data_IF_647130574065
#
_entry.id   IF_647130574065
#
_cell.length_a   1.000
_cell.length_b   1.000
_cell.length_c   1.000
_cell.angle_alpha   90.00
_cell.angle_beta   90.00
_cell.angle_gamma   90.00
#
_symmetry.space_group_name_H-M   'P 1'
#
loop_
_entity.id
_entity.type
_entity.pdbx_description
1 polymer ?
#
# COMPACT_ATOMS: atom_id res chain seq x y z
N UNK A 1 -29.67 1.10 29.52
CA UNK A 1 -30.47 1.58 27.84
C UNK A 1 -28.84 2.36 27.62
N UNK A 2 -27.68 1.48 27.49
CA UNK A 2 -26.42 2.20 26.76
C UNK A 2 -26.27 1.75 25.94
N UNK A 3 -25.23 2.00 24.74
CA UNK A 3 -24.94 1.61 23.41
C UNK A 3 -25.53 1.35 22.30
N UNK A 4 -25.64 2.58 21.24
CA UNK A 4 -26.34 1.95 19.66
C UNK A 4 -25.03 3.20 19.05
N UNK A 5 -23.90 4.06 19.43
CA UNK A 5 -22.57 4.55 18.74
C UNK A 5 -21.70 4.50 18.20
N UNK A 6 -21.20 3.09 18.71
CA UNK A 6 -19.53 2.97 18.19
C UNK A 6 -19.87 2.08 17.61
N UNK A 7 -20.42 1.34 16.41
CA UNK A 7 -20.28 0.56 15.74
C UNK A 7 -20.13 1.03 13.73
N UNK A 8 -19.44 2.79 13.50
CA UNK A 8 -19.92 3.43 12.26
C UNK A 8 -18.29 3.89 12.01
N UNK A 9 -17.22 3.77 12.29
CA UNK A 9 -16.16 3.75 11.74
C UNK A 9 -15.24 2.61 11.73
N UNK A 10 -15.01 1.33 10.96
CA UNK A 10 -14.47 0.91 10.66
C UNK A 10 -13.84 0.03 9.09
N UNK A 11 -13.19 0.66 8.64
CA UNK A 11 -12.85 -0.14 7.34
C UNK A 11 -11.81 0.50 6.58
N UNK A 12 -10.90 -0.09 6.30
CA UNK A 12 -10.01 0.12 4.89
C UNK A 12 -8.33 0.04 4.78
N UNK A 13 -7.89 -0.33 4.52
CA UNK A 13 -6.99 -0.37 3.19
C UNK A 13 -5.59 -0.94 3.67
N UNK A 14 -5.63 -1.95 2.94
CA UNK A 14 -4.55 -3.10 2.33
C UNK A 14 -3.48 -2.97 1.33
N UNK A 15 -3.99 -2.62 0.46
CA UNK A 15 -2.69 -2.25 -1.04
C UNK A 15 -2.33 -1.08 -1.29
N UNK A 16 -3.36 0.30 -0.33
CA UNK A 16 -3.02 1.24 -0.98
C UNK A 16 -1.75 2.06 -0.03
N UNK A 17 -1.21 1.13 1.03
CA UNK A 17 -0.44 1.90 1.69
C UNK A 17 1.23 1.90 0.80
N UNK A 18 0.88 0.75 -0.03
CA UNK A 18 2.05 0.98 -0.89
C UNK A 18 2.47 2.42 -2.16
N UNK A 19 1.06 2.97 -2.42
CA UNK A 19 0.59 3.88 -3.68
C UNK A 19 0.28 4.91 -2.36
N UNK A 20 -0.57 4.86 -1.72
CA UNK A 20 -0.86 6.20 -0.73
C UNK A 20 0.65 6.74 -0.38
N UNK A 21 1.26 5.60 0.20
CA UNK A 21 2.83 6.12 1.27
C UNK A 21 3.63 7.28 0.54
N UNK A 22 3.44 6.59 -1.17
CA UNK A 22 4.07 7.42 -2.12
C UNK A 22 3.89 8.44 -2.22
N UNK A 23 2.74 9.17 -1.86
CA UNK A 23 2.08 10.28 -2.17
C UNK A 23 2.41 11.08 -0.60
N UNK A 24 2.23 10.52 0.53
CA UNK A 24 2.72 10.98 1.72
C UNK A 24 4.08 11.83 2.08
N UNK A 25 4.83 10.96 1.13
CA UNK A 25 6.42 11.89 1.02
C UNK A 25 6.86 13.51 0.80
N UNK A 26 5.90 13.93 -0.16
CA UNK A 26 5.33 15.00 -1.19
C UNK A 26 5.63 16.34 -0.36
N UNK A 27 5.89 16.04 0.96
CA UNK A 27 5.50 17.39 2.16
C UNK A 27 7.21 17.42 2.76
N UNK A 28 7.82 17.02 2.25
CA UNK A 28 8.96 17.14 3.83
C UNK A 28 9.65 18.44 2.58
N UNK A 29 9.99 19.79 3.70
CA UNK A 29 11.73 20.83 3.00
C UNK A 29 12.37 20.75 2.95
N UNK A 30 13.36 20.98 2.12
CA UNK A 30 14.73 20.82 1.96
C UNK A 30 15.34 22.21 1.87
N UNK A 31 16.38 22.73 2.34
CA UNK A 31 17.01 24.27 2.50
C UNK A 31 18.10 24.32 1.45
N UNK A 32 17.49 25.56 1.09
CA UNK A 32 18.26 26.51 -0.48
C UNK A 32 19.25 26.09 -1.29
N UNK A 33 19.23 26.75 -2.52
CA UNK A 33 19.80 27.81 -3.49
C UNK A 33 18.95 27.27 -4.98
N UNK A 34 18.82 28.40 -5.19
CA UNK A 34 17.97 29.02 -6.55
C UNK A 34 17.59 29.37 -7.29
N UNK A 35 17.14 30.57 -8.19
CA UNK A 35 15.87 31.45 -8.35
C UNK A 35 14.55 30.33 -8.94
N UNK A 36 13.81 29.88 -8.57
CA UNK A 36 12.53 29.20 -9.06
C UNK A 36 11.63 29.90 -9.48
N UNK A 37 11.05 29.13 -10.85
CA UNK A 37 9.70 29.50 -10.66
C UNK A 37 8.48 29.10 -9.45
N UNK A 38 7.14 30.03 -9.70
CA UNK A 38 6.50 29.89 -8.36
C UNK A 38 5.41 28.88 -8.38
N UNK A 39 5.86 27.72 -8.73
CA UNK A 39 4.98 26.28 -8.61
C UNK A 39 5.08 25.32 -7.38
N UNK A 40 5.97 25.54 -6.54
CA UNK A 40 6.06 24.70 -5.23
C UNK A 40 5.17 24.57 -3.99
N UNK A 41 3.87 26.02 -3.79
CA UNK A 41 3.47 26.33 -2.81
C UNK A 41 2.39 25.51 -2.18
N UNK A 42 1.76 24.88 -2.71
CA UNK A 42 0.64 24.21 -2.14
C UNK A 42 0.89 22.50 -1.57
N UNK A 43 1.82 22.02 -1.67
CA UNK A 43 2.47 21.02 -1.58
C UNK A 43 2.92 21.30 0.14
N UNK A 44 3.70 22.02 0.10
CA UNK A 44 4.28 22.73 1.58
C UNK A 44 3.14 23.38 2.57
N UNK A 45 1.76 23.26 1.77
CA UNK A 45 1.03 23.62 2.89
C UNK A 45 0.52 22.63 3.89
N UNK A 46 0.75 21.18 2.85
CA UNK A 46 0.00 19.94 4.27
C UNK A 46 1.43 19.10 4.63
N UNK A 47 3.18 19.61 4.32
CA UNK A 47 4.37 19.80 4.56
C UNK A 47 4.40 19.68 6.04
N UNK A 48 4.89 19.26 7.01
CA UNK A 48 5.20 19.34 8.12
C UNK A 48 3.63 19.68 9.49
N UNK A 49 2.55 19.07 9.02
CA UNK A 49 1.43 19.14 9.64
C UNK A 49 1.96 17.78 10.58
N UNK A 50 1.59 18.28 12.07
CA UNK A 50 1.63 17.11 12.73
C UNK A 50 0.34 16.35 12.93
N UNK A 51 0.59 14.89 13.21
CA UNK A 51 -0.85 14.39 13.57
C UNK A 51 -2.10 14.85 14.49
N UNK A 52 -2.86 15.12 13.62
CA UNK A 52 -3.70 15.92 13.55
C UNK A 52 -4.07 17.24 13.13
N UNK A 53 -2.33 17.73 12.74
CA UNK A 53 -2.49 19.46 12.38
C UNK A 53 -3.49 19.34 10.88
N UNK A 54 -4.11 18.13 10.44
CA UNK A 54 -4.50 18.17 8.87
C UNK A 54 -6.04 18.42 9.18
N UNK A 55 -6.71 17.74 10.43
CA UNK A 55 -8.05 17.89 11.03
C UNK A 55 -8.30 19.77 11.29
N UNK A 56 -7.13 19.99 11.89
CA UNK A 56 -7.48 21.65 11.65
C UNK A 56 -7.11 22.29 10.44
N UNK A 57 -6.81 21.73 9.28
CA UNK A 57 -6.16 22.36 8.30
C UNK A 57 -7.94 21.94 7.39
N UNK A 58 -8.40 21.37 7.50
CA UNK A 58 -9.68 20.98 6.80
C UNK A 58 -10.66 22.16 7.32
N UNK A 59 -10.94 21.55 8.82
CA UNK A 59 -12.24 23.17 9.10
C UNK A 59 -11.99 24.59 8.95
N UNK A 60 -10.45 24.74 8.91
CA UNK A 60 -10.06 25.87 8.35
C UNK A 60 -10.58 26.31 6.63
N UNK A 61 -10.22 25.40 6.13
CA UNK A 61 -10.25 25.18 4.37
C UNK A 61 -12.02 25.62 4.27
N UNK A 62 -12.51 24.43 4.63
CA UNK A 62 -14.15 24.05 5.06
C UNK A 62 -14.85 25.94 5.59
N UNK A 63 -14.74 26.44 6.67
CA UNK A 63 -14.67 27.67 6.74
C UNK A 63 -14.48 29.02 5.73
N UNK A 64 -13.49 28.64 5.25
CA UNK A 64 -12.80 29.55 3.65
C UNK A 64 -13.22 29.70 2.89
N UNK A 65 -13.60 28.07 2.27
CA UNK A 65 -14.48 27.84 1.19
C UNK A 65 -16.10 27.93 1.12
N UNK A 66 -16.45 28.37 2.49
CA UNK A 66 -18.04 28.77 2.97
C UNK A 66 -18.23 30.20 2.61
N UNK A 67 -16.79 30.94 2.68
CA UNK A 67 -16.79 32.79 2.50
C UNK A 67 -16.71 32.87 0.77
N UNK A 68 -15.89 31.91 0.57
CA UNK A 68 -15.30 31.68 -1.13
C UNK A 68 -15.54 30.53 -1.86
N UNK A 69 -16.66 30.10 -2.22
CA UNK A 69 -17.30 28.53 -2.96
C UNK A 69 -16.19 28.52 -4.53
N UNK A 70 -15.55 30.31 -4.51
CA UNK A 70 -14.58 29.87 -5.77
C UNK A 70 -13.50 30.34 -5.74
N UNK A 71 -12.75 29.53 -4.41
CA UNK A 71 -11.63 29.59 -3.92
C UNK A 71 -11.18 27.94 -4.81
N UNK A 72 -10.74 28.29 -6.01
CA UNK A 72 -10.24 27.16 -6.31
C UNK A 72 -8.89 26.56 -5.72
N UNK A 73 -8.26 27.10 -5.01
CA UNK A 73 -7.06 26.81 -4.55
C UNK A 73 -7.48 26.04 -2.76
N UNK A 74 -8.19 26.77 -2.69
CA UNK A 74 -8.85 26.29 -1.22
C UNK A 74 -9.44 24.52 -1.62
N UNK A 75 -10.53 24.51 -2.23
CA UNK A 75 -11.06 23.75 -2.92
C UNK A 75 -10.13 22.37 -3.41
N UNK A 76 -8.80 22.26 -3.93
CA UNK A 76 -7.97 21.04 -4.19
C UNK A 76 -6.97 21.12 -3.26
N UNK A 77 -6.71 22.18 -2.14
CA UNK A 77 -5.83 21.65 -0.64
C UNK A 77 -7.14 20.81 -0.20
N UNK A 78 -8.25 21.38 0.14
CA UNK A 78 -9.32 20.39 0.74
C UNK A 78 -9.45 18.91 0.58
N UNK A 79 -9.64 19.00 -0.76
CA UNK A 79 -9.60 17.28 -1.45
C UNK A 79 -8.18 16.69 -1.26
N UNK A 80 -7.33 17.47 -1.19
CA UNK A 80 -6.04 16.67 -0.72
C UNK A 80 -5.69 16.53 1.05
N UNK A 81 -6.22 17.45 1.43
CA UNK A 81 -6.10 17.14 3.04
C UNK A 81 -7.63 15.85 3.39
N UNK A 82 -8.78 16.01 2.76
CA UNK A 82 -9.41 14.66 2.64
C UNK A 82 -8.99 13.47 2.62
N UNK A 83 -8.22 13.47 1.23
CA UNK A 83 -6.96 12.35 1.13
C UNK A 83 -6.32 11.88 2.43
N UNK A 84 -5.82 13.19 2.67
CA UNK A 84 -4.50 12.49 3.98
C UNK A 84 -5.48 12.54 5.59
N UNK A 85 -6.35 12.87 5.90
CA UNK A 85 -7.09 12.25 6.95
C UNK A 85 -7.66 11.17 6.54
N UNK A 86 -8.65 10.46 5.34
CA UNK A 86 -8.07 9.08 5.25
C UNK A 86 -6.69 8.27 5.62
N UNK A 87 -5.68 9.07 5.45
CA UNK A 87 -4.85 7.73 5.46
C UNK A 87 -4.37 7.73 6.77
N UNK A 88 -4.67 9.04 7.69
CA UNK A 88 -4.30 9.13 9.46
C UNK A 88 -5.26 7.97 10.08
N UNK A 89 -6.70 8.10 9.25
CA UNK A 89 -8.25 7.36 10.47
C UNK A 89 -8.51 5.82 9.79
N UNK A 90 -8.26 5.76 8.64
CA UNK A 90 -9.17 4.39 7.98
C UNK A 90 -9.90 4.92 7.45
N UNK A 91 -10.81 6.27 7.63
CA UNK A 91 -11.96 6.25 7.50
C UNK A 91 -12.15 6.57 6.06
N UNK A 92 -12.68 6.08 4.80
CA UNK A 92 -12.57 6.13 3.67
C UNK A 92 -14.29 6.90 3.56
N UNK A 93 -14.97 7.56 4.49
CA UNK A 93 -15.89 8.46 3.87
C UNK A 93 -14.99 9.55 3.98
N UNK A 94 -13.71 9.76 4.39
CA UNK A 94 -13.29 11.25 3.49
C UNK A 94 -13.35 10.89 1.72
N UNK A 95 -12.71 9.72 0.90
CA UNK A 95 -12.82 10.21 -0.56
C UNK A 95 -13.65 10.46 -1.07
N UNK A 96 -15.15 10.68 -0.84
CA UNK A 96 -16.28 11.14 -1.23
C UNK A 96 -15.93 12.80 -1.40
N UNK A 97 -15.94 13.14 -0.07
CA UNK A 97 -15.71 14.38 0.42
C UNK A 97 -14.35 15.05 -0.15
N UNK A 98 -13.29 14.42 -0.89
CA UNK A 98 -12.10 14.53 -1.40
C UNK A 98 -12.82 14.71 -2.89
N UNK A 99 -13.06 13.85 -3.74
CA UNK A 99 -14.07 13.80 -4.93
C UNK A 99 -14.79 15.08 -4.93
N UNK A 100 -15.55 15.32 -3.96
CA UNK A 100 -16.70 16.40 -4.67
C UNK A 100 -15.72 17.77 -4.46
N UNK A 101 -14.68 18.22 -3.17
CA UNK A 101 -13.87 19.04 -3.33
C UNK A 101 -13.26 19.37 -4.88
N UNK A 102 -12.55 17.66 -4.96
CA UNK A 102 -11.77 18.38 -6.28
C UNK A 102 -12.44 18.49 -7.45
N UNK A 103 -13.70 17.96 -7.78
CA UNK A 103 -14.67 18.22 -8.92
C UNK A 103 -15.26 19.78 -9.15
N UNK A 104 -15.11 20.22 -7.51
CA UNK A 104 -15.74 21.80 -7.49
C UNK A 104 -14.24 23.07 -8.00
N UNK A 105 -13.32 22.56 -7.80
CA UNK A 105 -12.02 22.86 -8.20
C UNK A 105 -12.15 22.55 -9.89
N UNK A 106 -12.32 21.74 -10.53
CA UNK A 106 -11.67 21.53 -11.33
C UNK A 106 -12.99 21.67 -12.78
N UNK A 107 -14.14 22.22 -12.35
CA UNK A 107 -15.37 22.68 -12.61
C UNK A 107 -14.49 24.28 -12.67
N UNK A 108 -14.83 25.04 -11.97
CA UNK A 108 -13.76 26.63 -11.71
C UNK A 108 -12.62 26.64 -12.68
N UNK A 109 -11.92 26.00 -12.72
CA UNK A 109 -10.77 25.93 -13.34
C UNK A 109 -10.39 24.70 -13.59
N UNK A 110 -10.71 24.02 -15.17
CA UNK A 110 -10.50 22.84 -15.47
C UNK A 110 -8.76 22.64 -16.12
N UNK A 111 -8.06 23.48 -15.92
CA UNK A 111 -6.85 23.49 -16.08
C UNK A 111 -5.84 23.73 -15.02
N UNK A 112 -6.28 23.91 -13.62
CA UNK A 112 -5.41 24.05 -12.50
C UNK A 112 -4.73 23.07 -12.34
N UNK A 113 -3.41 23.14 -12.30
CA UNK A 113 -2.45 22.25 -11.90
C UNK A 113 -2.21 21.41 -10.57
N UNK A 114 -2.53 21.97 -9.28
CA UNK A 114 -2.94 21.51 -8.31
C UNK A 114 -4.34 20.20 -7.92
N UNK A 115 -5.62 21.11 -9.01
CA UNK A 115 -6.51 20.01 -8.86
C UNK A 115 -6.05 18.99 -9.67
N UNK A 116 -5.98 18.87 -10.91
CA UNK A 116 -5.25 18.07 -11.76
C UNK A 116 -4.22 17.22 -11.11
N UNK A 117 -3.52 17.35 -10.40
CA UNK A 117 -2.76 16.37 -9.66
C UNK A 117 -3.87 15.40 -8.69
N UNK A 118 -4.44 16.46 -8.06
CA UNK A 118 -5.42 15.96 -6.18
C UNK A 118 -6.38 15.11 -7.13
N UNK A 119 -6.67 14.92 -8.09
CA UNK A 119 -8.01 14.02 -9.21
C UNK A 119 -6.92 12.97 -9.48
N UNK A 120 -6.04 12.83 -9.75
CA UNK A 120 -4.86 12.22 -10.11
C UNK A 120 -4.19 11.29 -9.03
N UNK A 121 -4.02 12.10 -7.86
CA UNK A 121 -4.04 11.11 -6.54
C UNK A 121 -4.91 10.26 -6.26
N UNK A 122 -6.18 10.90 -5.78
CA UNK A 122 -7.63 10.28 -5.73
C UNK A 122 -7.92 9.20 -6.78
N UNK A 123 -7.54 9.13 -8.03
CA UNK A 123 -7.75 7.77 -8.78
C UNK A 123 -6.93 7.25 -8.11
N UNK A 124 -5.66 7.17 -7.64
CA UNK A 124 -4.68 5.95 -8.00
C UNK A 124 -5.01 5.25 -6.59
N UNK A 125 -5.77 6.49 -5.35
CA UNK A 125 -6.24 6.04 -3.96
C UNK A 125 -7.73 4.78 -4.10
N UNK A 126 -8.29 5.38 -5.29
CA UNK A 126 -9.70 4.43 -5.54
C UNK A 126 -9.43 3.41 -6.57
N UNK A 127 -8.25 2.84 -6.84
CA UNK A 127 -7.67 2.11 -7.55
C UNK A 127 -8.12 2.32 -9.40
N UNK A 128 -8.19 3.70 -9.70
CA UNK A 128 -8.86 3.43 -10.92
C UNK A 128 -7.42 3.89 -12.05
N UNK A 129 -7.07 3.55 -11.99
CA UNK A 129 -5.09 3.30 -12.13
C UNK A 129 -5.13 3.70 -14.04
N UNK A 130 -5.98 3.66 -14.59
CA UNK A 130 -6.28 4.16 -15.77
C UNK A 130 -6.78 5.08 -16.08
N UNK A 131 -7.11 6.52 -15.12
CA UNK A 131 -7.79 7.33 -14.71
C UNK A 131 -6.35 7.96 -14.39
N UNK A 132 -5.90 7.46 -13.35
CA UNK A 132 -4.63 8.08 -12.97
C UNK A 132 -3.55 8.41 -13.67
N UNK A 133 -3.28 7.14 -15.12
CA UNK A 133 -2.76 7.90 -15.53
C UNK A 133 -2.98 8.57 -16.53
N UNK A 134 -4.01 8.74 -16.76
CA UNK A 134 -4.41 10.43 -18.04
C UNK A 134 -4.26 11.12 -16.88
N UNK A 135 -4.87 11.40 -16.06
CA UNK A 135 -4.53 12.67 -15.07
C UNK A 135 -2.88 13.04 -14.64
N UNK A 136 -2.08 11.87 -14.55
CA UNK A 136 -0.47 12.50 -14.58
C UNK A 136 -0.09 12.85 -15.92
N UNK A 137 -0.72 12.24 -16.83
CA UNK A 137 -0.32 12.77 -18.18
C UNK A 137 -0.71 14.56 -18.13
N UNK A 138 -1.72 14.71 -18.12
CA UNK A 138 -2.39 16.00 -18.40
C UNK A 138 -1.77 16.92 -16.84
N UNK A 139 -1.23 16.13 -16.18
CA UNK A 139 -1.12 17.44 -14.82
C UNK A 139 0.54 17.86 -15.19
N UNK A 140 1.42 16.41 -15.97
CA UNK A 140 2.83 17.15 -16.62
C UNK A 140 2.99 18.35 -17.67
N UNK A 141 1.61 17.91 -18.61
CA UNK A 141 1.44 19.37 -19.61
C UNK A 141 1.01 20.44 -18.69
N UNK A 142 0.08 20.14 -17.85
CA UNK A 142 0.29 21.86 -16.89
C UNK A 142 1.42 22.57 -16.40
N UNK A 143 1.74 21.05 -15.72
CA UNK A 143 3.46 21.50 -14.71
C UNK A 143 4.91 20.30 -15.07
N UNK A 144 5.22 20.70 -16.17
CA UNK A 144 6.26 19.76 -17.12
C UNK A 144 7.66 20.11 -16.05
N UNK A 145 8.00 20.44 -14.99
CA UNK A 145 9.15 21.19 -14.07
C UNK A 145 8.28 20.71 -12.45
N UNK A 146 7.20 19.67 -12.59
CA UNK A 146 6.75 19.69 -10.98
C UNK A 146 7.10 17.58 -11.19
N UNK A 147 7.52 17.67 -9.89
CA UNK A 147 8.20 16.29 -9.75
C UNK A 147 6.80 15.07 -9.24
N UNK A 148 5.90 15.73 -8.72
CA UNK A 148 4.60 15.33 -8.14
C UNK A 148 3.48 14.22 -9.63
N UNK A 149 3.86 14.95 -10.90
CA UNK A 149 3.21 14.41 -11.76
C UNK A 149 3.19 12.90 -12.67
N UNK A 150 4.72 13.14 -12.57
CA UNK A 150 5.76 11.89 -12.77
C UNK A 150 5.21 11.10 -11.61
N UNK A 151 5.30 10.99 -10.66
CA UNK A 151 5.06 10.28 -9.75
C UNK A 151 4.04 9.19 -9.81
N UNK A 152 2.54 10.42 -10.09
CA UNK A 152 1.15 9.95 -10.47
C UNK A 152 1.30 8.88 -11.40
N UNK A 153 1.77 9.41 -12.32
CA UNK A 153 1.83 8.85 -14.45
C UNK A 153 2.85 7.13 -13.57
N UNK A 154 3.73 7.51 -12.85
CA UNK A 154 4.45 6.08 -12.81
C UNK A 154 4.18 4.95 -11.95
N UNK A 155 3.44 5.64 -10.65
CA UNK A 155 2.63 4.42 -10.29
C UNK A 155 1.43 3.94 -10.68
N UNK A 156 1.15 4.69 -11.43
CA UNK A 156 -0.14 4.09 -12.15
C UNK A 156 0.14 3.15 -13.63
N UNK A 157 1.14 3.65 -14.19
CA UNK A 157 1.57 2.78 -15.40
C UNK A 157 2.20 1.78 -14.79
N UNK A 158 2.82 1.26 -13.17
CA UNK A 158 3.52 0.27 -12.48
C UNK A 158 2.37 -0.70 -12.12
N UNK A 159 1.58 0.09 -11.77
CA UNK A 159 -0.49 -0.82 -11.74
C UNK A 159 -0.49 -1.39 -13.09
N UNK A 160 -0.52 -0.55 -14.21
CA UNK A 160 -0.97 -1.37 -15.20
C UNK A 160 -0.37 -2.29 -15.88
N UNK A 161 1.25 -2.70 -15.05
CA UNK A 161 1.95 -3.79 -16.01
C UNK A 161 3.08 -3.19 -16.66
N UNK A 162 3.23 -1.88 -16.96
CA UNK A 162 3.98 -0.81 -17.78
C UNK A 162 5.30 -0.28 -17.30
N UNK A 163 6.02 -1.17 -16.68
CA UNK A 163 6.85 -0.99 -15.97
C UNK A 163 8.33 -0.31 -16.25
N UNK A 164 9.16 -0.71 -17.72
CA UNK A 164 9.95 0.26 -18.27
C UNK A 164 9.01 1.90 -18.45
N UNK A 165 8.25 2.28 -18.62
CA UNK A 165 7.36 3.52 -18.31
C UNK A 165 7.30 4.09 -17.21
N UNK A 166 6.78 3.11 -16.54
CA UNK A 166 6.57 3.70 -14.88
C UNK A 166 8.48 3.80 -14.48
N UNK A 167 9.16 3.14 -14.54
CA UNK A 167 11.03 3.12 -13.62
C UNK A 167 11.28 4.10 -14.51
N UNK A 168 10.87 4.74 -15.85
CA UNK A 168 11.13 6.35 -16.15
C UNK A 168 10.76 7.18 -15.81
N UNK A 169 9.46 6.68 -15.48
CA UNK A 169 8.56 8.36 -15.12
C UNK A 169 9.49 8.85 -13.51
N UNK A 170 9.02 7.24 -12.81
CA UNK A 170 10.52 7.74 -11.11
C UNK A 170 11.60 8.23 -11.69
N UNK A 171 12.76 7.32 -12.56
CA UNK A 171 13.63 8.31 -12.40
C UNK A 171 13.43 9.87 -12.92
N UNK A 172 12.93 10.42 -14.06
CA UNK A 172 12.42 11.73 -13.71
C UNK A 172 11.97 12.16 -13.00
N UNK A 173 10.96 11.73 -11.91
CA UNK A 173 10.91 12.12 -10.68
C UNK A 173 12.16 12.65 -9.88
N UNK A 174 13.34 11.57 -9.58
CA UNK A 174 14.59 11.85 -8.69
C UNK A 174 15.13 13.25 -9.59
N UNK A 175 14.99 13.44 -10.70
CA UNK A 175 15.96 14.07 -11.62
C UNK A 175 15.39 16.00 -11.16
N UNK A 176 13.84 15.83 -10.98
CA UNK A 176 13.24 16.92 -11.44
C UNK A 176 13.59 16.99 -9.49
N UNK A 177 13.18 16.20 -8.36
CA UNK A 177 13.05 16.51 -7.24
C UNK A 177 13.95 15.16 -6.38
N UNK A 178 14.99 14.56 -5.62
CA UNK A 178 16.02 14.09 -5.36
C UNK A 178 14.98 14.22 -3.70
N UNK A 179 13.73 13.48 -2.95
CA UNK A 179 13.42 13.51 -1.94
C UNK A 179 12.81 12.49 -1.51
N UNK A 180 12.49 12.02 -0.42
CA UNK A 180 11.90 10.64 0.42
C UNK A 180 10.15 10.19 -0.78
N UNK A 181 9.56 10.95 -1.39
CA UNK A 181 8.80 10.44 -2.14
C UNK A 181 9.45 9.69 -3.57
N UNK A 182 10.54 10.41 -4.28
CA UNK A 182 11.14 9.98 -5.24
C UNK A 182 12.05 8.63 -5.40
N UNK A 183 12.93 8.73 -4.18
CA UNK A 183 13.70 7.49 -3.57
C UNK A 183 13.06 6.31 -3.75
N UNK A 184 11.82 6.47 -2.65
CA UNK A 184 10.86 5.12 -2.53
C UNK A 184 10.60 4.71 -3.74
N UNK A 185 10.38 5.24 -4.59
CA UNK A 185 9.65 4.78 -5.89
C UNK A 185 10.42 4.20 -6.71
N UNK A 186 11.88 4.74 -7.14
CA UNK A 186 13.37 4.05 -7.61
C UNK A 186 13.55 2.58 -6.13
N UNK A 187 13.42 2.44 -4.70
CA UNK A 187 13.49 1.63 -4.13
C UNK A 187 12.43 0.15 -4.70
N UNK A 188 10.80 1.04 -4.94
CA UNK A 188 9.75 -0.22 -4.95
C UNK A 188 10.25 -0.49 -6.57
N UNK A 189 10.74 0.23 -7.42
CA UNK A 189 11.43 -0.38 -8.46
C UNK A 189 12.31 -1.40 -8.93
N UNK A 190 13.25 -1.35 -8.24
CA UNK A 190 14.05 -1.91 -7.30
C UNK A 190 13.89 -3.58 -7.10
N UNK A 191 13.02 -3.09 -5.97
CA UNK A 191 12.41 -4.75 -5.17
C UNK A 191 11.91 -5.36 -6.33
N UNK A 192 10.88 -4.61 -7.27
CA UNK A 192 10.39 -5.42 -8.27
C UNK A 192 11.37 -5.91 -9.18
N UNK A 193 11.98 -5.41 -9.80
CA UNK A 193 13.03 -5.94 -10.44
C UNK A 193 14.11 -7.07 -9.87
N UNK A 194 13.81 -7.60 -8.60
CA UNK A 194 14.89 -8.10 -8.00
C UNK A 194 15.91 -7.65 -7.53
N UNK A 195 16.23 -6.28 -7.83
CA UNK A 195 17.55 -5.47 -6.81
C UNK A 195 17.17 -5.16 -5.48
N UNK A 196 16.93 -6.48 -4.71
CA UNK A 196 17.14 -6.32 -3.51
C UNK A 196 17.99 -5.12 -2.33
N UNK A 197 19.45 -5.48 -3.07
CA UNK A 197 20.32 -4.25 -2.47
C UNK A 197 19.94 -2.74 -2.43
N UNK A 198 20.12 -2.73 -3.93
CA UNK A 198 19.63 -1.14 -4.64
C UNK A 198 18.65 -1.02 -4.12
N UNK A 199 17.48 -1.93 -3.69
CA UNK A 199 15.94 -1.18 -3.48
C UNK A 199 16.29 -0.73 -2.02
N UNK A 200 16.83 -1.26 -0.85
CA UNK A 200 17.30 -1.28 0.70
C UNK A 200 18.57 0.15 0.07
N UNK A 201 19.11 0.55 -0.55
CA UNK A 201 20.05 1.83 -1.00
C UNK A 201 19.12 2.53 -0.97
N UNK A 202 17.99 2.49 -2.01
CA UNK A 202 17.51 3.45 -2.43
C UNK A 202 15.91 4.24 -1.19
N UNK A 203 16.25 2.84 -0.48
CA UNK A 203 15.32 3.61 0.61
C UNK A 203 16.00 3.63 1.62
N UNK A 204 16.70 3.82 1.83
CA UNK A 204 18.06 4.44 3.21
C UNK A 204 18.02 6.30 2.58
N UNK A 205 18.34 6.26 1.36
CA UNK A 205 18.37 7.09 0.97
C UNK A 205 16.87 8.40 0.93
N UNK A 206 15.84 7.75 1.11
CA UNK A 206 14.44 7.90 1.32
C UNK A 206 14.38 8.29 2.64
N UNK A 207 14.80 7.43 3.49
CA UNK A 207 14.92 7.80 5.19
C UNK A 207 15.89 8.56 5.26
N UNK A 208 16.84 8.50 4.79
CA UNK A 208 17.57 10.59 5.03
C UNK A 208 17.29 11.46 4.88
N UNK A 209 16.46 11.48 3.46
CA UNK A 209 15.29 12.45 2.97
C UNK A 209 14.64 12.97 3.87
N UNK A 210 13.91 12.02 4.67
CA UNK A 210 12.96 12.07 5.52
C UNK A 210 13.13 13.60 7.24
N UNK A 211 14.35 13.51 7.31
CA UNK A 211 14.86 14.81 8.68
C UNK A 211 13.95 15.23 8.25
N UNK A 212 13.47 15.89 9.69
CA UNK A 212 12.65 16.73 10.48
C UNK A 212 10.95 16.56 9.71
N UNK A 213 11.23 15.20 9.27
CA UNK A 213 9.31 14.71 9.28
C UNK A 213 9.16 13.29 9.60
N UNK A 214 8.48 13.69 10.66
CA UNK A 214 8.32 12.37 11.57
C UNK A 214 7.24 11.15 11.47
N UNK A 215 6.55 11.83 10.64
CA UNK A 215 6.16 10.40 9.85
C UNK A 215 6.40 10.32 8.89
N UNK A 216 7.31 10.50 7.78
CA UNK A 216 8.37 10.32 6.80
C UNK A 216 9.47 9.40 7.47
N UNK A 217 9.68 10.18 8.26
CA UNK A 217 10.76 9.04 9.09
C UNK A 217 10.39 7.89 9.48
N UNK A 218 8.84 7.41 10.20
CA UNK A 218 8.50 6.34 10.72
C UNK A 218 7.96 5.65 9.42
N UNK A 219 7.43 6.12 8.57
CA UNK A 219 7.07 5.40 7.30
C UNK A 219 8.24 4.43 6.80
N UNK A 220 9.69 5.72 5.74
CA UNK A 220 10.48 5.17 5.61
C UNK A 220 11.59 4.07 6.50
N UNK A 221 11.36 4.10 7.60
CA UNK A 221 12.02 3.10 8.65
C UNK A 221 11.05 2.08 8.60
N UNK A 222 9.89 2.34 8.45
CA UNK A 222 8.97 1.03 7.76
C UNK A 222 9.16 0.05 6.84
N UNK A 223 9.33 1.20 5.76
CA UNK A 223 9.24 0.64 4.53
C UNK A 223 11.03 -0.51 4.06
N UNK A 224 12.11 0.53 4.72
CA UNK A 224 13.57 -0.46 4.87
C UNK A 224 13.45 -1.33 5.58
N UNK A 225 12.54 -1.23 7.27
CA UNK A 225 12.80 -2.60 7.86
C UNK A 225 11.72 -3.88 6.85
N UNK A 226 10.84 -3.70 6.35
CA UNK A 226 10.52 -5.06 5.16
C UNK A 226 11.14 -5.56 4.54
N UNK A 227 12.19 -4.20 3.40
CA UNK A 227 13.23 -4.93 3.00
C UNK A 227 14.08 -5.78 3.17
N UNK A 228 14.70 -5.70 4.49
CA UNK A 228 15.17 -6.29 5.63
C UNK A 228 14.79 -7.64 5.95
N UNK A 229 13.48 -7.55 6.26
CA UNK A 229 12.32 -8.63 6.52
C UNK A 229 12.67 -9.76 5.56
N UNK A 230 12.14 -9.29 4.14
CA UNK A 230 12.34 -9.69 2.90
C UNK A 230 13.34 -10.61 2.55
N UNK A 231 14.92 -10.25 3.57
CA UNK A 231 16.00 -10.68 2.90
C UNK A 231 16.12 -11.71 4.02
N UNK A 232 15.84 -11.94 5.23
CA UNK A 232 15.39 -12.76 6.06
C UNK A 232 16.06 -11.89 7.13
N UNK A 233 16.45 -10.90 6.91
CA UNK A 233 17.42 -10.58 8.69
C UNK A 233 16.28 -9.46 9.37
N UNK A 234 15.69 -10.25 9.80
CA UNK A 234 14.69 -10.31 11.12
C UNK A 234 15.24 -9.21 12.42
N UNK A 235 16.68 -9.03 12.42
CA UNK A 235 17.11 -8.33 13.82
C UNK A 235 17.18 -6.51 13.09
N UNK A 236 17.65 -6.41 11.66
CA UNK A 236 17.63 -5.31 11.16
C UNK A 236 16.33 -4.85 10.63
N UNK A 237 15.03 -5.40 10.76
CA UNK A 237 14.03 -4.96 10.45
C UNK A 237 13.11 -4.73 11.42
N UNK A 238 13.96 -5.34 12.72
CA UNK A 238 12.96 -5.19 14.30
C UNK A 238 13.67 -3.79 14.71
N UNK A 239 14.70 -3.54 14.39
CA UNK A 239 15.58 -1.98 14.93
C UNK A 239 14.90 -1.19 14.14
N UNK A 240 14.78 -1.37 12.79
CA UNK A 240 13.78 -0.13 12.08
C UNK A 240 12.70 0.32 12.95
N UNK A 241 11.39 -0.71 12.46
CA UNK A 241 10.14 -0.79 13.47
C UNK A 241 10.03 -0.17 14.84
N UNK A 242 11.28 -0.61 15.14
CA UNK A 242 11.69 0.13 17.07
C UNK A 242 11.69 1.34 16.75
N UNK A 243 12.33 2.00 15.85
CA UNK A 243 13.01 3.19 15.64
C UNK A 243 11.77 4.28 15.07
N UNK A 244 10.89 3.78 14.51
CA UNK A 244 9.34 4.04 13.71
C UNK A 244 8.43 4.35 15.25
N UNK A 245 8.69 3.23 16.19
CA UNK A 245 7.84 3.86 17.13
C UNK A 245 8.21 4.19 17.81
N UNK A 246 9.62 4.96 18.17
CA UNK A 246 10.60 5.84 19.09
C UNK A 246 9.92 7.36 18.46
N UNK A 247 10.37 7.16 17.43
CA UNK A 247 10.00 8.49 17.03
C UNK A 247 8.20 9.12 16.42
N UNK A 248 7.40 7.78 16.71
CA UNK A 248 6.25 8.16 16.19
C UNK A 248 5.48 6.86 16.98
N UNK A 249 5.55 7.68 18.12
CA UNK A 249 4.72 6.26 19.05
C UNK A 249 3.19 6.24 18.79
N UNK A 250 2.72 4.89 18.46
CA UNK A 250 1.68 4.28 18.16
C UNK A 250 1.35 3.95 16.58
N UNK A 251 2.45 4.41 15.90
CA UNK A 251 2.61 4.61 14.12
C UNK A 251 2.03 2.63 14.36
N UNK A 252 0.93 2.60 13.52
CA UNK A 252 0.32 1.49 12.87
C UNK A 252 1.17 0.28 12.41
N UNK A 253 1.61 1.37 11.40
CA UNK A 253 2.40 0.61 10.17
C UNK A 253 3.31 -0.36 10.51
N UNK A 254 4.19 0.32 12.33
CA UNK A 254 5.40 -0.49 12.99
C UNK A 254 4.87 -0.86 13.35
N UNK A 255 3.88 -1.18 14.58
CA UNK A 255 3.00 -2.32 14.96
C UNK A 255 2.81 -3.68 14.40
N UNK A 256 2.23 -2.84 12.99
CA UNK A 256 1.61 -4.18 12.39
C UNK A 256 3.21 -4.85 11.18
N UNK A 257 4.21 -4.41 11.27
CA UNK A 257 5.39 -4.60 10.78
C UNK A 257 6.04 -5.61 11.87
N UNK A 258 5.85 -5.24 13.26
CA UNK A 258 6.80 -5.72 14.11
C UNK A 258 6.20 -7.52 14.07
N UNK A 259 4.88 -7.47 14.39
CA UNK A 259 4.32 -8.97 14.01
C UNK A 259 4.44 -10.50 13.59
N UNK A 260 5.08 -10.30 12.19
CA UNK A 260 6.01 -11.52 12.01
C UNK A 260 6.82 -11.57 12.84
N UNK A 261 8.04 -10.70 13.31
CA UNK A 261 8.91 -10.65 13.70
C UNK A 261 8.62 -11.32 15.31
N UNK A 262 7.53 -11.02 15.46
CA UNK A 262 7.53 -11.56 17.15
C UNK A 262 6.82 -12.61 17.72
N UNK A 263 6.04 -12.62 16.13
CA UNK A 263 5.73 -14.56 15.94
C UNK A 263 6.69 -15.28 15.56
N UNK A 264 7.95 -14.86 14.73
CA UNK A 264 9.18 -15.66 14.16
C UNK A 264 9.92 -16.02 15.42
N UNK A 265 9.73 -15.11 16.69
CA UNK A 265 10.72 -15.72 17.37
C UNK A 265 9.59 -16.17 18.64
N UNK A 266 8.39 -16.92 18.42
CA UNK A 266 7.78 -17.45 19.38
C UNK A 266 6.98 -16.54 20.10
N UNK A 267 7.09 -15.57 19.78
CA UNK A 267 6.21 -14.44 21.41
C UNK A 267 4.77 -14.64 20.58
N UNK A 268 4.02 -15.37 20.17
CA UNK A 268 2.71 -14.97 19.61
C UNK A 268 2.16 -14.19 20.81
N UNK A 269 1.72 -14.39 21.70
CA UNK A 269 1.44 -13.15 22.74
C UNK A 269 0.90 -12.07 22.56
N UNK A 270 2.42 -11.47 22.16
CA UNK A 270 3.35 -10.03 21.78
C UNK A 270 2.98 -9.74 20.52
N UNK A 271 2.65 -10.38 19.43
CA UNK A 271 2.22 -10.77 17.86
C UNK A 271 0.83 -9.41 18.29
N UNK A 272 0.12 -10.68 18.59
CA UNK A 272 -1.50 -10.51 19.10
C UNK A 272 -1.59 -9.36 19.72
N UNK A 273 -0.99 -9.01 20.61
CA UNK A 273 -0.95 -7.59 21.47
C UNK A 273 -1.01 -6.33 20.23
N UNK A 274 0.30 -6.46 19.64
CA UNK A 274 0.33 -5.57 19.00
C UNK A 274 -0.37 -5.39 17.40
N UNK A 275 -0.87 -6.28 17.11
CA UNK A 275 -1.58 -6.55 15.78
C UNK A 275 -3.08 -5.76 16.36
N UNK A 276 -3.64 -6.62 17.64
CA UNK A 276 -4.77 -5.80 18.05
C UNK A 276 -4.57 -4.46 18.44
N UNK A 277 -3.87 -3.45 18.91
CA UNK A 277 -3.68 -2.26 19.14
C UNK A 277 -3.77 -1.39 17.39
N UNK A 278 -2.81 -2.35 16.68
CA UNK A 278 -2.84 -1.26 15.26
C UNK A 278 -4.23 -1.77 14.64
N UNK A 279 -5.37 -2.74 14.39
CA UNK A 279 -6.58 -3.05 14.40
C UNK A 279 -7.45 -2.08 14.90
N UNK A 280 -7.24 -1.64 16.87
CA UNK A 280 -8.11 -0.57 17.72
C UNK A 280 -8.01 0.89 16.72
N UNK A 281 -6.80 1.49 16.35
CA UNK A 281 -6.58 2.28 16.08
C UNK A 281 -6.82 2.42 14.70
N UNK A 282 -6.60 1.62 13.50
CA UNK A 282 -6.87 1.72 12.29
C UNK A 282 -7.65 0.51 11.75
N UNK A 283 -8.73 0.20 11.57
CA UNK A 283 -8.94 -1.30 11.14
C UNK A 283 -9.04 -1.14 9.61
N UNK A 284 -7.68 -1.89 9.57
CA UNK A 284 -7.30 -2.30 7.89
C UNK A 284 -7.51 -3.45 7.68
N UNK A 285 -8.09 -3.97 6.71
CA UNK A 285 -8.13 -5.28 5.85
C UNK A 285 -7.67 -6.34 6.23
N UNK A 286 -5.86 -5.90 5.83
CA UNK A 286 -4.70 -6.76 6.25
C UNK A 286 -4.22 -6.74 7.48
N UNK A 287 -4.65 -5.70 8.66
CA UNK A 287 -4.33 -5.82 10.15
C UNK A 287 -5.50 -6.81 10.36
N UNK A 288 -6.36 -7.05 10.27
CA UNK A 288 -7.62 -7.81 10.94
C UNK A 288 -7.55 -8.76 10.23
N UNK A 289 -6.78 -8.97 8.92
CA UNK A 289 -6.76 -10.47 8.21
C UNK A 289 -5.50 -10.92 9.11
N UNK A 290 -4.38 -10.56 9.44
CA UNK A 290 -2.89 -10.99 10.27
C UNK A 290 -3.99 -11.11 11.19
N UNK A 291 -4.61 -10.61 12.03
CA UNK A 291 -5.14 -10.86 13.72
C UNK A 291 -5.68 -12.27 13.87
N UNK A 292 -6.68 -12.15 12.55
CA UNK A 292 -7.45 -13.73 12.17
C UNK A 292 -6.31 -14.88 12.36
N UNK A 293 -5.67 -14.50 11.40
CA UNK A 293 -4.56 -15.73 11.56
C UNK A 293 -3.31 -16.06 12.16
N UNK A 294 -3.19 -15.09 13.06
CA UNK A 294 -2.50 -15.26 14.87
C UNK A 294 -3.35 -15.93 15.61
N UNK A 295 -4.92 -15.55 15.75
CA UNK A 295 -5.83 -16.44 16.61
C UNK A 295 -5.99 -17.72 15.87
N UNK A 296 -6.17 -17.83 15.10
CA UNK A 296 -5.93 -19.19 14.29
C UNK A 296 -5.21 -20.11 14.74
N UNK A 297 -3.53 -19.52 14.63
CA UNK A 297 -2.26 -19.94 15.38
C UNK A 297 -2.30 -20.61 16.78
N UNK A 298 -3.22 -19.25 17.26
CA UNK A 298 -2.93 -19.51 18.95
C UNK A 298 -4.22 -20.58 18.82
N UNK A 299 -4.70 -21.05 18.12
CA UNK A 299 -6.05 -22.09 18.78
C UNK A 299 -6.96 -21.71 18.99
N UNK A 300 -7.90 -20.32 18.50
CA UNK A 300 -9.09 -19.41 19.01
C UNK A 300 -9.45 -19.37 17.40
N UNK A 301 -9.99 -20.61 16.88
CA UNK A 301 -10.93 -20.27 15.90
C UNK A 301 -12.20 -19.49 16.11
N UNK A 302 -12.74 -19.36 16.43
CA UNK A 302 -13.52 -18.62 16.84
C UNK A 302 -13.07 -16.84 16.86
N UNK A 303 -12.27 -16.42 17.59
CA UNK A 303 -11.82 -15.22 17.34
C UNK A 303 -11.20 -15.02 15.58
N UNK A 304 -10.76 -16.29 15.03
CA UNK A 304 -10.40 -16.27 13.76
C UNK A 304 -11.32 -16.10 12.96
N UNK A 305 -12.56 -16.43 13.05
CA UNK A 305 -13.82 -16.25 11.92
C UNK A 305 -14.56 -15.20 12.49
N UNK A 306 -14.73 -14.34 13.66
CA UNK A 306 -14.79 -13.08 14.13
C UNK A 306 -14.14 -11.93 13.10
N UNK A 307 -12.71 -12.00 12.73
CA UNK A 307 -11.84 -11.38 12.37
C UNK A 307 -12.51 -10.81 10.92
N UNK A 308 -12.35 -12.67 10.06
CA UNK A 308 -12.97 -13.44 8.48
C UNK A 308 -14.04 -12.49 8.40
N UNK A 309 -15.39 -12.08 9.68
CA UNK A 309 -16.40 -11.29 9.23
C UNK A 309 -16.45 -9.83 9.19
N UNK A 310 -15.40 -9.06 9.75
CA UNK A 310 -15.04 -7.87 9.81
C UNK A 310 -14.41 -7.51 8.48
N UNK A 311 -13.51 -8.18 8.42
CA UNK A 311 -12.73 -8.51 6.72
C UNK A 311 -14.06 -7.57 5.96
N UNK A 312 -14.82 -8.60 5.55
CA UNK A 312 -15.91 -8.79 4.55
C UNK A 312 -17.24 -7.74 4.93
N UNK A 313 -17.07 -7.15 6.27
CA UNK A 313 -17.57 -5.80 6.03
C UNK A 313 -16.76 -4.31 5.56
N UNK A 314 -15.69 -4.49 5.86
CA UNK A 314 -14.59 -3.61 5.87
C UNK A 314 -14.87 -4.00 4.03
N UNK A 315 -14.17 -4.23 3.60
CA UNK A 315 -14.35 -4.64 1.93
C UNK A 315 -15.37 -3.83 1.80
N UNK A 316 -16.71 -4.37 2.07
CA UNK A 316 -17.75 -4.00 1.53
C UNK A 316 -18.01 -2.41 1.38
N UNK A 317 -17.35 -2.21 2.79
CA UNK A 317 -17.69 -0.32 2.88
C UNK A 317 -16.29 0.38 2.17
N UNK A 318 -15.55 -0.29 2.15
CA UNK A 318 -14.58 0.12 0.95
C UNK A 318 -15.19 0.42 -0.73
N UNK A 319 -15.33 -0.47 -1.21
CA UNK A 319 -16.46 -0.94 -2.44
C UNK A 319 -17.14 0.35 -2.17
N UNK A 320 -18.50 0.91 -1.37
CA UNK A 320 -19.10 1.52 -1.11
C UNK A 320 -18.64 2.91 -1.53
N UNK A 321 -17.88 3.38 -1.15
CA UNK A 321 -16.84 4.55 -1.00
C UNK A 321 -15.92 4.87 -2.03
N UNK A 322 -15.86 4.00 -3.51
CA UNK A 322 -15.21 4.37 -4.81
C UNK A 322 -14.04 3.36 -4.39
N UNK A 323 -13.38 2.47 -3.55
CA UNK A 323 -12.52 1.82 -3.87
C UNK A 323 -12.42 0.22 -4.31
N UNK A 324 -11.55 0.34 -5.26
CA UNK A 324 -11.86 -1.00 -6.41
C UNK A 324 -11.01 -2.00 -5.36
N UNK A 325 -11.51 -3.40 -4.45
CA UNK A 325 -10.67 -3.80 -3.66
C UNK A 325 -10.64 -5.14 -4.48
N UNK A 326 -10.88 -5.36 -5.84
CA UNK A 326 -11.23 -6.74 -6.25
C UNK A 326 -10.25 -7.92 -5.85
N UNK A 327 -8.81 -7.21 -6.13
CA UNK A 327 -7.60 -8.07 -6.20
C UNK A 327 -7.35 -8.34 -4.33
N UNK A 328 -7.60 -7.43 -3.76
CA UNK A 328 -7.27 -7.59 -2.26
C UNK A 328 -7.95 -8.34 -1.37
N UNK A 329 -9.40 -8.47 -2.17
CA UNK A 329 -10.29 -9.43 -1.60
C UNK A 329 -10.45 -10.62 -1.54
N UNK A 330 -9.69 -11.24 -3.64
CA UNK A 330 -9.23 -12.06 -3.66
C UNK A 330 -8.13 -12.86 -3.24
N UNK A 331 -7.24 -11.81 -2.94
CA UNK A 331 -6.16 -12.76 -2.38
C UNK A 331 -6.70 -13.43 -1.04
N UNK A 332 -7.41 -12.36 -0.33
CA UNK A 332 -7.34 -12.88 0.99
C UNK A 332 -8.49 -14.18 1.14
N UNK A 333 -9.06 -14.21 0.07
CA UNK A 333 -10.63 -15.03 -0.30
C UNK A 333 -9.60 -16.92 -0.54
N UNK A 334 -8.74 -16.37 -1.21
CA UNK A 334 -7.86 -17.67 -1.66
C UNK A 334 -7.02 -18.00 -0.41
N UNK A 335 -6.15 -16.91 0.26
CA UNK A 335 -5.76 -17.45 1.47
C UNK A 335 -6.11 -18.42 2.27
N UNK A 336 -7.69 -17.99 2.38
CA UNK A 336 -9.05 -18.55 3.19
C UNK A 336 -9.37 -19.99 3.03
N UNK A 337 -9.19 -20.20 1.40
CA UNK A 337 -9.81 -20.93 1.24
C UNK A 337 -11.53 -20.67 0.44
N UNK A 338 -12.09 -19.54 0.36
CA UNK A 338 -13.37 -19.14 0.31
C UNK A 338 -13.81 -18.66 -0.62
N UNK A 339 -15.36 -19.49 -0.94
CA UNK A 339 -15.56 -19.73 -2.11
C UNK A 339 -14.68 -19.90 -3.61
N UNK A 340 -14.10 -21.01 -4.10
CA UNK A 340 -13.17 -20.92 -4.86
C UNK A 340 -13.42 -20.24 -6.32
N UNK A 341 -14.39 -20.66 -6.56
CA UNK A 341 -15.36 -20.03 -8.16
C UNK A 341 -15.84 -18.37 -8.23
N UNK A 342 -16.12 -18.07 -6.86
CA UNK A 342 -16.10 -16.75 -7.15
C UNK A 342 -14.96 -16.07 -6.78
N UNK A 343 -14.08 -16.51 -6.38
CA UNK A 343 -12.67 -15.83 -6.12
C UNK A 343 -11.90 -15.65 -7.48
N UNK A 344 -12.21 -16.42 -7.77
CA UNK A 344 -11.67 -16.58 -9.21
C UNK A 344 -11.76 -15.70 -10.04
N UNK A 345 -13.30 -15.72 -10.27
CA UNK A 345 -14.06 -14.42 -10.95
C UNK A 345 -13.49 -13.09 -10.27
N UNK A 346 -13.46 -12.90 -9.11
CA UNK A 346 -13.09 -11.71 -8.21
C UNK A 346 -11.62 -11.26 -8.87
N UNK A 347 -10.56 -12.19 -8.89
CA UNK A 347 -9.00 -12.43 -9.23
C UNK A 347 -9.04 -11.81 -11.06
N UNK A 348 -9.95 -12.27 -11.69
CA UNK A 348 -10.24 -12.11 -12.67
C UNK A 348 -10.75 -10.69 -13.10
N UNK A 349 -11.21 -10.23 -12.79
CA UNK A 349 -12.02 -9.00 -12.74
C UNK A 349 -10.83 -7.41 -12.39
N UNK A 350 -10.83 -7.94 -10.79
CA UNK A 350 -9.19 -7.11 -10.28
C UNK A 350 -8.38 -7.22 -11.43
N UNK A 351 -7.98 -8.11 -11.77
CA UNK A 351 -6.48 -8.34 -12.95
C UNK A 351 -6.75 -7.50 -13.76
N UNK A 352 -8.04 -7.67 -14.36
CA UNK A 352 -8.24 -6.97 -15.75
C UNK A 352 -8.13 -4.92 -15.57
N UNK A 353 -7.80 -4.80 -14.45
CA UNK A 353 -8.34 -3.79 -13.87
C UNK A 353 -6.62 -3.30 -13.32
N UNK A 354 -6.11 -4.66 -12.99
CA UNK A 354 -4.29 -4.22 -12.30
C UNK A 354 -3.46 -4.96 -13.16
N UNK A 355 -2.92 -5.17 -14.33
CA UNK A 355 -2.44 -6.57 -14.73
C UNK A 355 -0.74 -6.69 -14.66
N UNK A 356 -0.65 -6.20 -13.04
CA UNK A 356 0.42 -5.90 -12.26
C UNK A 356 1.21 -7.71 -12.15
N UNK A 357 2.11 -7.56 -12.05
CA UNK A 357 3.08 -8.94 -11.10
C UNK A 357 2.11 -9.82 -9.96
N UNK A 358 1.55 -8.54 -9.42
CA UNK A 358 0.93 -8.71 -8.38
C UNK A 358 -0.67 -9.38 -8.12
N UNK A 359 -0.96 -8.50 -9.38
CA UNK A 359 -2.54 -8.90 -10.06
C UNK A 359 -1.94 -10.67 -10.97
N UNK A 360 -1.07 -10.72 -11.36
CA UNK A 360 -1.04 -12.21 -11.61
C UNK A 360 -0.74 -13.57 -11.12
N UNK A 361 0.04 -12.95 -9.92
CA UNK A 361 0.07 -13.48 -8.67
C UNK A 361 -1.22 -13.53 -7.83
N UNK A 362 -2.39 -13.17 -7.75
CA UNK A 362 -3.32 -13.00 -7.23
C UNK A 362 -4.51 -13.84 -7.75
N UNK A 363 -4.09 -13.76 -9.43
CA UNK A 363 -5.12 -14.67 -10.11
C UNK A 363 -4.55 -16.27 -10.32
N UNK A 364 -2.93 -16.57 -10.23
CA UNK A 364 -2.44 -17.22 -10.43
C UNK A 364 -3.10 -18.07 -9.11
N UNK A 365 -3.00 -17.63 -8.23
CA UNK A 365 -3.09 -18.27 -6.73
C UNK A 365 -4.52 -18.45 -6.53
N UNK A 366 -5.53 -17.83 -6.69
CA UNK A 366 -6.80 -18.00 -6.80
C UNK A 366 -7.49 -18.91 -7.89
N UNK A 367 -6.90 -19.04 -8.88
CA UNK A 367 -6.88 -20.40 -9.66
C UNK A 367 -6.18 -21.77 -9.18
N UNK A 368 -4.95 -21.71 -8.34
CA UNK A 368 -4.48 -23.01 -7.96
C UNK A 368 -5.48 -23.34 -6.50
N UNK A 369 -5.69 -22.44 -5.72
CA UNK A 369 -6.89 -22.72 -4.72
C UNK A 369 -8.03 -23.17 -5.28
N UNK A 370 -8.92 -22.87 -6.50
CA UNK A 370 -9.57 -23.45 -7.13
C UNK A 370 -9.49 -24.99 -8.29
N UNK A 371 -7.91 -25.40 -7.95
CA UNK A 371 -8.04 -26.70 -8.79
C UNK A 371 -7.64 -26.58 -10.25
N UNK A 372 -7.52 -25.42 -10.45
CA UNK A 372 -7.32 -24.49 -11.80
C UNK A 372 -5.39 -24.48 -12.55
N UNK A 373 -4.93 -25.71 -11.95
CA UNK A 373 -3.27 -25.30 -11.52
C UNK A 373 -2.93 -25.29 -12.86
N UNK A 374 -3.04 -25.65 -14.05
CA UNK A 374 -2.63 -25.76 -15.59
C UNK A 374 -2.54 -24.22 -16.04
N UNK A 375 -3.42 -23.83 -15.63
CA UNK A 375 -3.55 -22.27 -15.97
C UNK A 375 -3.20 -21.45 -14.72
N UNK A 376 -3.14 -21.85 -13.93
CA UNK A 376 -2.56 -21.05 -12.60
C UNK A 376 -0.74 -20.85 -13.07
N UNK A 377 -0.12 -21.82 -13.52
CA UNK A 377 1.42 -21.95 -13.84
C UNK A 377 1.47 -21.30 -14.68
N UNK A 378 0.57 -20.86 -16.09
CA UNK A 378 0.90 -19.58 -16.79
C UNK A 378 1.05 -18.27 -16.18
N UNK A 379 -0.20 -17.93 -15.29
CA UNK A 379 -0.17 -16.58 -14.57
C UNK A 379 0.85 -16.52 -13.76
N UNK A 380 1.53 -17.32 -12.61
CA UNK A 380 2.57 -17.63 -11.97
C UNK A 380 3.75 -17.11 -12.34
N UNK A 381 4.23 -17.99 -13.83
CA UNK A 381 5.11 -17.97 -14.79
C UNK A 381 5.27 -16.24 -15.00
N UNK A 382 4.00 -15.87 -15.49
CA UNK A 382 4.12 -14.14 -15.78
C UNK A 382 3.94 -13.02 -14.73
N UNK A 383 3.63 -13.85 -13.17
CA UNK A 383 3.87 -12.55 -12.25
C UNK A 383 5.87 -12.82 -11.96
N UNK A 384 6.60 -13.99 -12.34
CA UNK A 384 7.89 -13.77 -11.96
C UNK A 384 8.51 -13.01 -12.94
N UNK A 385 8.13 -12.17 -14.21
CA UNK A 385 8.61 -12.22 -15.31
C UNK A 385 9.73 -10.98 -15.17
N UNK A 386 9.71 -10.06 -14.09
CA UNK A 386 10.92 -9.46 -13.60
C UNK A 386 12.00 -9.80 -12.96
N UNK A 387 11.47 -11.00 -12.58
CA UNK A 387 12.81 -12.03 -11.58
C UNK A 387 12.69 -11.15 -9.90
N UNK A 388 11.45 -10.45 -9.83
CA UNK A 388 11.24 -10.23 -8.58
C UNK A 388 11.17 -11.41 -7.44
N UNK A 389 12.27 -11.11 -5.99
CA UNK A 389 12.19 -11.83 -4.99
C UNK A 389 11.55 -12.02 -4.11
N UNK A 390 10.41 -12.28 -4.01
CA UNK A 390 9.04 -12.72 -2.95
C UNK A 390 8.50 -14.32 -2.11
N UNK A 391 8.73 -14.11 -1.66
CA UNK A 391 8.29 -15.54 -0.69
C UNK A 391 7.23 -16.44 -1.02
N UNK A 392 6.11 -14.89 -1.33
CA UNK A 392 5.27 -15.45 -1.09
C UNK A 392 4.92 -16.20 -2.86
N UNK A 393 5.37 -15.30 -3.75
CA UNK A 393 5.25 -15.96 -4.93
C UNK A 393 5.70 -17.20 -5.09
N UNK A 394 7.11 -17.34 -4.63
CA UNK A 394 7.62 -18.60 -4.84
C UNK A 394 6.94 -20.00 -4.03
N UNK A 395 6.46 -19.30 -3.21
CA UNK A 395 5.48 -20.25 -2.43
C UNK A 395 4.05 -20.74 -3.52
N UNK A 396 3.27 -19.67 -3.53
CA UNK A 396 2.13 -19.72 -4.58
C UNK A 396 2.94 -20.38 -5.75
N UNK A 397 3.98 -20.35 -6.33
CA UNK A 397 4.76 -21.21 -7.45
C UNK A 397 4.74 -23.03 -7.32
N UNK A 398 5.67 -23.22 -5.72
CA UNK A 398 5.65 -24.35 -5.44
C UNK A 398 4.58 -25.26 -5.10
N UNK A 399 3.20 -24.36 -4.62
CA UNK A 399 1.89 -24.73 -4.57
C UNK A 399 1.22 -25.25 -5.59
N UNK A 400 1.06 -24.54 -6.56
CA UNK A 400 0.89 -24.93 -8.11
C UNK A 400 1.71 -26.29 -9.12
N UNK A 401 3.32 -26.26 -8.22
CA UNK A 401 3.41 -27.47 -9.32
C UNK A 401 3.15 -28.62 -8.24
N UNK A 402 3.15 -27.98 -7.18
CA UNK A 402 2.85 -29.46 -5.82
C UNK A 402 1.47 -30.08 -6.83
N UNK A 403 -0.32 -29.12 -7.06
CA UNK A 403 -1.06 -29.43 -7.59
C UNK A 403 -0.83 -30.03 -9.14
N UNK A 404 0.13 -30.06 -9.35
CA UNK A 404 0.13 -30.49 -10.86
C UNK A 404 1.14 -31.84 -11.15
N UNK A 405 1.61 -32.51 -9.26
CA UNK A 405 2.34 -33.37 -9.29
C UNK A 405 3.74 -33.38 -9.47
N UNK A 406 4.54 -32.00 -10.14
CA UNK A 406 5.43 -31.81 -9.92
C UNK A 406 5.97 -31.62 -8.81
N UNK A 407 6.58 -32.99 -7.72
CA UNK A 407 6.96 -33.05 -6.46
C UNK A 407 8.56 -32.27 -6.43
N UNK A 408 9.09 -32.48 -7.58
CA UNK A 408 10.72 -32.40 -7.56
C UNK A 408 10.82 -30.62 -7.58
N UNK A 409 9.93 -29.70 -8.44
CA UNK A 409 9.95 -28.76 -8.72
C UNK A 409 9.39 -27.72 -7.81
N UNK A 410 8.04 -28.54 -7.18
CA UNK A 410 7.50 -28.06 -5.84
C UNK A 410 8.60 -27.88 -4.81
N UNK A 411 9.30 -28.55 -4.03
CA UNK A 411 10.20 -28.65 -3.18
C UNK A 411 11.11 -27.18 -3.74
N UNK A 412 11.59 -27.56 -4.67
CA UNK A 412 12.70 -26.60 -5.18
C UNK A 412 11.56 -25.10 -4.98
N UNK A 413 10.93 -25.08 -5.02
CA UNK A 413 10.18 -23.39 -4.62
C UNK A 413 9.70 -23.32 -3.36
N UNK A 414 9.60 -23.90 -2.70
CA UNK A 414 9.64 -24.14 -1.33
C UNK A 414 10.72 -23.71 -0.23
N UNK A 415 12.02 -24.51 -0.90
CA UNK A 415 13.23 -24.18 -0.88
C UNK A 415 13.59 -22.87 -1.12
N UNK A 416 13.28 -22.02 -2.09
CA UNK A 416 13.68 -20.81 -2.53
C UNK A 416 13.17 -20.01 -1.43
N UNK A 417 11.60 -20.46 -1.46
CA UNK A 417 10.44 -19.25 -0.73
C UNK A 417 11.71 -19.04 0.76
N UNK A 418 11.70 -19.95 1.89
CA UNK A 418 12.33 -20.57 3.13
C UNK A 418 13.89 -20.03 3.03
N UNK A 419 14.47 -20.19 2.16
CA UNK A 419 15.65 -19.72 1.73
C UNK A 419 15.72 -17.82 1.66
N UNK A 420 15.14 -17.31 1.20
CA UNK A 420 14.51 -15.80 1.10
C UNK A 420 14.36 -15.55 2.90
N UNK A 421 13.56 -16.07 2.93
CA UNK A 421 12.90 -16.07 4.30
C UNK A 421 12.37 -16.86 5.08
N UNK A 422 12.96 -17.56 5.90
CA UNK A 422 12.54 -18.77 6.61
C UNK A 422 10.90 -18.66 7.58
N UNK A 423 10.69 -17.07 7.41
CA UNK A 423 9.47 -17.12 8.13
C UNK A 423 8.86 -15.69 7.55
N UNK A 424 8.62 -16.11 6.55
CA UNK A 424 7.61 -15.16 5.47
C UNK A 424 6.77 -14.47 5.80
N UNK A 425 5.82 -15.90 6.19
CA UNK A 425 3.91 -16.18 6.80
C UNK A 425 4.25 -16.35 7.82
N UNK A 426 3.33 -15.80 8.51
CA UNK A 426 2.52 -16.66 9.88
C UNK A 426 1.62 -17.73 9.31
N UNK A 427 1.12 -17.72 8.11
CA UNK A 427 0.58 -19.15 8.13
C UNK A 427 1.06 -20.29 7.19
N UNK A 428 2.13 -19.29 6.41
CA UNK A 428 2.40 -20.12 4.99
C UNK A 428 4.07 -20.96 5.54
N UNK A 429 4.75 -20.13 5.87
CA UNK A 429 6.14 -20.55 6.26
C UNK A 429 5.71 -21.86 7.33
N UNK A 430 5.03 -22.33 7.61
CA UNK A 430 5.03 -23.62 8.42
C UNK A 430 4.84 -24.76 7.29
N UNK A 431 3.62 -24.81 6.09
CA UNK A 431 3.52 -25.60 5.49
C UNK A 431 4.59 -25.46 4.66
N UNK A 432 5.72 -24.58 4.25
CA UNK A 432 6.32 -25.14 3.23
C UNK A 432 7.82 -25.45 4.06
N UNK A 433 7.73 -25.46 5.42
CA UNK A 433 8.86 -26.16 5.69
C UNK A 433 8.24 -27.61 5.95
N UNK A 434 7.23 -28.27 5.78
CA UNK A 434 6.54 -29.45 5.91
C UNK A 434 6.48 -30.01 4.52
N UNK A 435 6.50 -29.23 3.27
CA UNK A 435 6.78 -29.52 1.95
C UNK A 435 8.29 -30.01 1.63
N UNK A 436 9.13 -29.45 2.28
CA UNK A 436 10.71 -29.80 1.85
C UNK A 436 11.42 -30.65 2.66
N UNK A 437 11.07 -31.01 4.08
CA UNK A 437 11.48 -32.17 4.54
C UNK A 437 10.54 -33.53 4.53
#
# INVERSE_FOLDING_TARGET
>A
MMTRRRLAVAGAAALVAVVALLLGGVLATSPAASPAAPAAAPVRVLAGLSPGGTAGLVSRLEVKIQRNPSDVKSLATLGLAYEQRWRETGDSSFLPLAAHALRNAHALSPNDPLTTQGLGSLALTRHEFGRARVLGRLAILLAPYSANPYGIKGDALLELGRYPQAFAAFQKMVDLKPNLSSYARVSYARELSGDLPGAITAMQMALDASAGDREGYAWSSVQLGKLYWMRGDGRSAKRLYDNALQIFPGYVYALDALVPVEAARGHLRRAIALEKRAVDAIPLPQFVGQLGDLYARAGQPRLALEQQATVRVIQHLLGFNGIKVDLETAIYRADHSIDPAGTIALARKGHALRPSILGDDTLAWALARGGRCAEALSWSTHALRLGTHDSLFYFHRGTIEQCLGHAASARTWFARALALNPNFSVRFAPVARRSVS
#
